data_IF_926780760260
#
_entry.id   IF_926780760260
#
_cell.length_a   1.000
_cell.length_b   1.000
_cell.length_c   1.000
_cell.angle_alpha   90.00
_cell.angle_beta   90.00
_cell.angle_gamma   90.00
#
_symmetry.space_group_name_H-M   'P 1'
#
loop_
_entity.id
_entity.type
_entity.pdbx_description
1 polymer ?
#
# COMPACT_ATOMS: atom_id res chain seq x y z
N UNK A 1 -16.37 12.14 23.28
CA UNK A 1 -15.96 12.62 22.44
C UNK A 1 -15.04 11.79 21.64
N UNK A 2 -15.35 11.79 19.83
CA UNK A 2 -15.22 11.37 18.94
C UNK A 2 -14.42 12.27 18.20
N UNK A 3 -13.06 12.26 18.22
CA UNK A 3 -11.98 12.80 17.28
C UNK A 3 -12.43 12.12 16.39
N UNK A 4 -12.10 12.66 14.73
CA UNK A 4 -12.38 12.33 13.47
C UNK A 4 -11.13 11.39 12.83
N UNK A 5 -9.83 11.21 13.93
CA UNK A 5 -8.90 10.74 13.79
C UNK A 5 -8.32 9.20 14.67
N UNK A 6 -9.54 8.25 14.71
CA UNK A 6 -9.13 7.18 15.18
C UNK A 6 -8.32 6.12 14.48
N UNK A 7 -7.08 6.04 15.11
CA UNK A 7 -6.33 4.95 15.10
C UNK A 7 -6.81 3.48 15.64
N UNK A 8 -6.40 2.04 14.51
CA UNK A 8 -6.67 1.13 15.30
C UNK A 8 -5.38 0.24 15.37
N UNK A 9 -5.07 -0.95 16.49
CA UNK A 9 -4.23 -1.72 16.26
C UNK A 9 -3.59 -2.08 14.64
N UNK A 10 -2.50 -2.42 14.33
CA UNK A 10 -2.00 -3.15 13.27
C UNK A 10 -2.61 -5.26 13.70
N UNK A 11 -3.25 -5.80 13.20
CA UNK A 11 -3.17 -7.07 13.43
C UNK A 11 -2.10 -7.95 13.43
N UNK A 12 -0.51 -7.11 13.22
CA UNK A 12 0.06 -7.96 13.07
C UNK A 12 1.29 -7.66 13.72
N UNK A 13 1.48 -6.36 14.07
CA UNK A 13 2.40 -5.40 14.81
C UNK A 13 1.92 -4.69 16.33
N UNK A 14 0.58 -4.47 16.00
CA UNK A 14 -0.34 -3.79 16.89
C UNK A 14 -0.01 -2.38 17.33
N UNK A 15 0.80 -2.10 16.75
CA UNK A 15 1.22 -0.36 16.64
C UNK A 15 0.18 0.02 15.62
N UNK A 16 -0.02 0.95 16.54
CA UNK A 16 -1.62 2.21 15.73
C UNK A 16 -1.17 2.44 14.19
N UNK A 17 -2.20 2.30 13.57
CA UNK A 17 -2.42 2.48 12.02
C UNK A 17 -3.47 3.04 12.18
N UNK A 18 -3.26 4.10 11.05
CA UNK A 18 -4.23 4.69 9.81
C UNK A 18 -4.71 4.01 9.25
N UNK A 19 -6.60 3.89 8.69
CA UNK A 19 -7.03 3.15 7.39
C UNK A 19 -6.76 4.66 6.21
N UNK A 20 -6.71 4.72 5.42
CA UNK A 20 -6.63 5.58 4.11
C UNK A 20 -7.38 4.69 2.96
N UNK A 21 -7.85 5.94 2.35
CA UNK A 21 -8.29 4.86 0.79
C UNK A 21 -7.43 5.96 -0.28
N UNK A 22 -6.87 4.83 -1.25
CA UNK A 22 -6.19 5.06 -2.18
C UNK A 22 -6.84 5.94 -3.32
N UNK A 23 -6.20 6.69 -4.56
CA UNK A 23 -6.81 7.36 -5.90
C UNK A 23 -7.60 5.74 -6.39
N UNK A 24 -7.03 4.77 -6.28
CA UNK A 24 -7.75 3.77 -6.75
C UNK A 24 -8.49 3.32 -6.29
N UNK A 25 -9.19 3.44 -4.82
CA UNK A 25 -10.54 2.62 -4.21
C UNK A 25 -9.95 1.83 -3.20
N UNK A 26 -8.46 0.87 -3.00
CA UNK A 26 -8.24 0.36 -2.27
C UNK A 26 -7.80 1.03 -0.64
N UNK A 27 -8.14 0.16 -0.15
CA UNK A 27 -7.78 0.57 1.77
C UNK A 27 -6.41 0.19 1.88
N UNK A 28 -5.64 1.41 2.23
CA UNK A 28 -4.16 0.94 2.75
C UNK A 28 -4.00 1.86 4.12
N UNK A 29 -3.06 0.95 4.80
CA UNK A 29 -2.81 1.36 6.15
C UNK A 29 -1.25 2.04 6.04
N UNK A 30 -1.50 3.26 7.04
CA UNK A 30 -0.43 4.14 7.36
C UNK A 30 -0.20 4.49 9.01
N UNK A 31 0.98 5.03 8.94
CA UNK A 31 1.89 5.36 10.28
C UNK A 31 0.66 6.68 10.70
N UNK A 32 0.73 6.51 11.75
CA UNK A 32 -0.59 7.61 12.60
C UNK A 32 0.12 9.11 12.71
N UNK A 33 1.63 9.06 12.43
CA UNK A 33 2.13 10.13 12.60
C UNK A 33 2.75 10.49 11.40
N UNK A 34 3.02 11.86 10.93
CA UNK A 34 3.68 12.15 9.85
C UNK A 34 5.31 12.01 10.25
N UNK A 35 6.02 11.48 8.87
CA UNK A 35 7.02 10.95 8.89
C UNK A 35 7.50 11.55 7.22
N UNK A 36 9.21 12.30 7.44
CA UNK A 36 9.44 13.14 6.49
C UNK A 36 10.20 11.97 5.49
N UNK A 37 10.46 10.53 5.63
CA UNK A 37 10.58 9.59 5.13
C UNK A 37 9.72 8.56 4.07
N UNK A 38 8.58 9.07 4.49
CA UNK A 38 6.85 9.24 3.98
C UNK A 38 7.03 9.48 1.72
N UNK A 39 7.04 8.08 1.49
CA UNK A 39 6.52 8.75 0.08
C UNK A 39 4.68 8.90 -0.16
N UNK A 40 4.20 9.00 0.39
CA UNK A 40 2.45 9.14 0.24
C UNK A 40 2.15 10.35 1.29
N UNK A 41 1.29 11.51 0.08
CA UNK A 41 0.64 12.50 0.72
C UNK A 41 -0.66 12.07 1.30
N UNK A 42 -0.74 12.22 2.66
CA UNK A 42 -2.25 12.07 2.97
C UNK A 42 -3.30 13.45 3.76
N UNK A 43 -4.33 13.57 3.34
CA UNK A 43 -5.46 14.22 3.91
C UNK A 43 -6.67 13.29 4.28
N UNK A 44 -7.94 14.49 5.18
CA UNK A 44 -8.75 14.01 5.16
C UNK A 44 -9.76 15.05 4.23
N UNK A 45 -10.64 14.25 3.27
CA UNK A 45 -11.29 14.77 2.18
C UNK A 45 -12.61 15.83 3.03
N UNK A 46 -13.79 16.38 2.41
CA UNK A 46 -14.76 17.10 2.92
C UNK A 46 -15.76 15.98 3.52
N UNK A 47 -15.84 14.82 3.24
CA UNK A 47 -16.59 13.76 3.82
C UNK A 47 -15.94 13.16 5.40
N UNK A 48 -14.60 13.51 6.15
CA UNK A 48 -14.03 12.90 7.04
C UNK A 48 -13.25 11.85 6.56
N UNK A 49 -13.63 10.94 5.50
CA UNK A 49 -12.14 10.38 5.07
C UNK A 49 -10.81 10.68 4.87
N UNK A 50 -9.95 9.73 5.20
CA UNK A 50 -8.94 9.55 5.14
C UNK A 50 -8.68 9.29 3.91
N UNK A 51 -7.62 10.16 2.80
CA UNK A 51 -7.41 9.60 1.54
C UNK A 51 -5.98 10.00 1.44
N UNK A 52 -5.37 9.03 0.52
CA UNK A 52 -3.90 9.37 0.48
C UNK A 52 -3.65 8.99 -1.42
N UNK A 53 -2.31 9.78 -1.37
CA UNK A 53 -2.20 9.99 -3.11
C UNK A 53 -0.45 9.63 -2.43
N UNK A 54 0.01 8.84 -3.88
CA UNK A 54 1.99 8.81 -4.06
C UNK A 54 2.08 9.91 -4.24
N UNK A 55 3.68 10.16 -3.91
CA UNK A 55 4.19 11.57 -3.93
C UNK A 55 5.26 10.71 -4.92
N UNK A 56 5.00 10.86 -6.24
CA UNK A 56 5.48 10.65 -7.40
C UNK A 56 6.58 11.78 -8.33
N UNK A 57 7.62 11.00 -8.74
CA UNK A 57 8.52 12.44 -9.86
C UNK A 57 7.03 13.50 -10.79
N UNK A 58 6.29 13.12 -10.69
CA UNK A 58 4.97 14.03 -11.65
C UNK A 58 4.81 14.98 -10.84
N UNK A 59 4.54 14.30 -9.63
CA UNK A 59 3.51 14.93 -8.03
C UNK A 59 4.47 14.87 -6.71
N UNK A 60 5.66 15.37 -6.40
CA UNK A 60 6.41 15.05 -5.66
C UNK A 60 6.54 15.77 -4.41
N UNK A 61 5.76 17.31 -4.39
CA UNK A 61 5.45 17.88 -3.66
C UNK A 61 4.06 17.80 -2.52
N UNK A 62 3.79 17.98 -1.32
CA UNK A 62 2.26 18.00 -0.88
C UNK A 62 1.75 19.18 -1.64
N UNK A 63 0.78 19.08 -1.17
CA UNK A 63 -0.70 19.97 -1.79
C UNK A 63 -1.48 20.56 -0.46
N UNK A 64 -2.02 21.56 -0.14
CA UNK A 64 -2.84 22.04 0.62
C UNK A 64 -2.94 21.38 1.98
N UNK A 65 -3.43 21.02 2.67
CA UNK A 65 -3.36 20.36 4.09
C UNK A 65 -3.11 18.91 4.08
N UNK A 66 -2.20 18.50 2.87
CA UNK A 66 -1.59 17.32 3.15
C UNK A 66 -0.60 16.93 3.94
N UNK A 67 -0.37 15.87 4.67
CA UNK A 67 1.09 15.66 5.82
C UNK A 67 1.60 14.66 5.03
N UNK A 68 2.77 14.81 5.35
CA UNK A 68 3.68 13.26 4.75
C UNK A 68 3.56 11.99 5.80
N UNK A 69 2.96 11.20 4.91
CA UNK A 69 2.56 9.94 5.51
C UNK A 69 3.83 8.21 5.09
N UNK A 70 3.79 7.48 6.03
CA UNK A 70 4.41 6.63 6.10
C UNK A 70 3.91 5.51 5.40
N UNK A 71 3.46 4.64 4.28
CA UNK A 71 3.18 3.32 4.54
C UNK A 71 3.39 2.13 5.78
N UNK A 72 2.37 1.82 6.51
CA UNK A 72 2.52 1.02 7.18
C UNK A 72 3.38 -0.58 7.00
N UNK A 73 3.34 -0.67 6.14
CA UNK A 73 3.87 -2.31 5.31
C UNK A 73 4.85 -2.28 5.69
N UNK A 74 5.87 -0.60 5.74
CA UNK A 74 7.30 -0.28 5.28
C UNK A 74 7.39 -0.58 6.78
N UNK A 75 7.24 -0.19 7.69
CA UNK A 75 7.44 -0.06 9.22
C UNK A 75 7.24 -1.19 9.98
N UNK A 76 6.07 -2.24 9.40
CA UNK A 76 5.70 -3.04 10.50
C UNK A 76 7.10 -4.35 10.57
N UNK A 77 7.26 -4.29 12.23
CA UNK A 77 8.06 -5.19 12.43
C UNK A 77 7.17 -6.53 12.54
N UNK A 78 6.20 -7.10 12.04
CA UNK A 78 5.60 -8.31 11.79
C UNK A 78 4.58 -8.27 10.64
N UNK A 79 5.44 -7.96 9.78
CA UNK A 79 4.78 -8.03 7.92
C UNK A 79 3.94 -9.08 7.38
N UNK A 80 2.93 -9.52 7.36
CA UNK A 80 2.26 -10.47 6.70
C UNK A 80 2.83 -10.78 5.55
N UNK A 81 2.49 -12.30 5.68
CA UNK A 81 3.50 -13.30 4.21
C UNK A 81 3.03 -12.32 3.12
N UNK A 82 3.48 -12.27 2.17
CA UNK A 82 2.96 -11.64 0.54
C UNK A 82 2.63 -13.27 0.38
N UNK A 83 1.22 -14.05 0.13
CA UNK A 83 1.00 -14.39 -1.04
C UNK A 83 1.54 -14.61 -2.11
N UNK A 84 2.77 -15.09 -2.02
CA UNK A 84 3.26 -15.25 -3.69
C UNK A 84 2.52 -16.43 -4.18
N UNK A 85 1.30 -16.19 -5.21
CA UNK A 85 1.12 -17.24 -5.99
C UNK A 85 2.14 -17.69 -7.19
N UNK A 86 2.95 -18.02 -7.01
CA UNK A 86 3.45 -18.98 -8.59
C UNK A 86 3.22 -19.01 -9.33
N UNK A 87 3.78 -18.23 -10.05
CA UNK A 87 3.22 -17.69 -11.43
C UNK A 87 3.52 -19.34 -12.46
N UNK A 88 2.85 -20.13 -12.50
CA UNK A 88 2.62 -21.11 -13.59
C UNK A 88 3.18 -21.05 -14.65
N UNK A 89 4.20 -21.04 -14.83
CA UNK A 89 4.59 -20.92 -16.39
C UNK A 89 3.97 -22.68 -17.39
N UNK A 90 2.46 -22.52 -17.53
CA UNK A 90 2.30 -23.06 -18.40
C UNK A 90 4.00 -24.37 -19.33
N UNK A 91 4.32 -25.02 -19.45
CA UNK A 91 5.12 -25.36 -19.96
C UNK A 91 5.41 -24.80 -21.76
N UNK A 92 6.34 -24.37 -22.05
CA UNK A 92 6.70 -24.36 -23.79
C UNK A 92 6.05 -25.61 -24.42
N UNK A 93 4.99 -25.68 -25.25
CA UNK A 93 4.34 -26.72 -26.59
C UNK A 93 5.79 -26.75 -26.70
N UNK A 94 6.09 -28.83 -27.00
CA UNK A 94 6.90 -29.04 -27.60
C UNK A 94 7.17 -28.59 -29.22
N UNK A 95 7.85 -28.66 -29.74
CA UNK A 95 8.16 -28.03 -30.73
C UNK A 95 7.84 -29.03 -31.60
N UNK A 96 7.12 -28.93 -32.65
CA UNK A 96 6.33 -30.59 -33.25
C UNK A 96 7.47 -31.89 -34.33
N UNK A 97 8.95 -30.64 -34.23
CA UNK A 97 9.66 -31.82 -35.08
C UNK A 97 10.45 -32.74 -34.18
N UNK A 98 10.50 -32.74 -33.33
CA UNK A 98 11.16 -33.66 -32.31
C UNK A 98 10.56 -35.15 -32.47
N UNK A 99 9.30 -35.39 -33.13
CA UNK A 99 9.21 -36.46 -33.68
C UNK A 99 9.30 -37.84 -34.54
N UNK A 100 10.14 -37.44 -35.17
CA UNK A 100 11.07 -38.26 -36.17
C UNK A 100 12.28 -38.85 -35.86
N UNK A 101 11.52 -40.34 -35.08
CA UNK A 101 13.00 -41.13 -35.00
C UNK A 101 12.91 -42.37 -36.40
N UNK A 102 13.89 -42.63 -36.86
CA UNK A 102 13.56 -43.71 -38.32
C UNK A 102 13.26 -44.98 -37.71
#
# INVERSE_FOLDING_TARGET
MTSPTGSTPCPSCEQPIRWAVTAAGHRQALNPTADPAGNLGAYTDGTGRLRVRALTAERPSLEGAEWRAMPHAATCTRPRPRRSVPRQRTGVRPAPWQGWTR
#
